data_IF_080730116514
#
_entry.id   IF_080730116514
#
_cell.length_a   1.000
_cell.length_b   1.000
_cell.length_c   1.000
_cell.angle_alpha   90.00
_cell.angle_beta   90.00
_cell.angle_gamma   90.00
#
_symmetry.space_group_name_H-M   'P 1'
#
loop_
_entity.id
_entity.type
_entity.pdbx_description
1 polymer ?
#
# COMPACT_ATOMS: atom_id res chain seq x y z
N UNK A 1 -0.22 15.03 3.75
CA UNK A 1 -0.22 16.09 2.48
C UNK A 1 1.17 16.64 2.00
N UNK A 2 2.09 15.95 1.94
CA UNK A 2 3.31 16.40 1.06
C UNK A 2 3.37 15.76 -0.08
N UNK A 3 3.07 16.88 -0.73
CA UNK A 3 3.59 16.98 -2.63
C UNK A 3 2.01 17.51 -3.15
N UNK A 4 1.10 17.34 -2.40
CA UNK A 4 -0.74 17.60 -2.69
C UNK A 4 -0.16 19.20 -3.47
N UNK A 5 -0.08 20.05 -2.46
CA UNK A 5 0.65 21.29 -4.02
C UNK A 5 1.13 21.18 -5.02
N UNK A 6 2.24 20.49 -5.42
CA UNK A 6 2.52 19.89 -6.54
C UNK A 6 1.75 19.64 -7.39
N UNK A 7 1.05 18.04 -6.87
CA UNK A 7 0.12 17.29 -7.40
C UNK A 7 -1.23 18.51 -8.20
N UNK A 8 -1.53 19.32 -7.59
CA UNK A 8 -2.96 20.18 -7.79
C UNK A 8 -2.58 21.41 -8.54
N UNK A 9 -1.09 21.95 -9.08
CA UNK A 9 -0.68 22.77 -10.18
C UNK A 9 -0.37 22.24 -11.53
N UNK A 10 -0.05 20.51 -11.30
CA UNK A 10 0.08 19.71 -12.35
C UNK A 10 -0.68 19.78 -13.35
N UNK A 11 0.04 19.47 -14.68
CA UNK A 11 -0.47 18.99 -15.84
C UNK A 11 -1.41 17.92 -15.45
N UNK A 12 -1.47 17.24 -14.43
CA UNK A 12 -2.52 15.81 -14.49
C UNK A 12 -3.27 16.14 -13.90
N UNK A 13 -3.27 17.17 -12.43
CA UNK A 13 -4.24 17.61 -12.00
C UNK A 13 -5.34 18.67 -12.81
N UNK A 14 -4.59 19.22 -13.70
CA UNK A 14 -5.47 20.00 -14.68
C UNK A 14 -6.24 19.26 -15.68
N UNK A 15 -5.78 18.44 -16.23
CA UNK A 15 -6.32 17.35 -17.22
C UNK A 15 -7.63 16.31 -16.67
N UNK A 16 -7.17 15.68 -14.82
CA UNK A 16 -8.63 15.22 -14.70
C UNK A 16 -9.62 15.86 -13.61
N UNK A 17 -9.09 16.96 -13.29
CA UNK A 17 -10.37 18.10 -13.01
C UNK A 17 -10.23 19.58 -13.92
N UNK A 18 -9.77 19.90 -15.26
CA UNK A 18 -10.32 21.31 -15.48
C UNK A 18 -10.79 22.11 -15.18
N UNK A 19 -12.02 22.12 -14.75
CA UNK A 19 -13.35 22.95 -14.29
C UNK A 19 -13.03 23.27 -12.22
N UNK A 20 -11.90 22.60 -11.79
CA UNK A 20 -11.65 22.47 -10.27
C UNK A 20 -10.73 23.68 -10.34
N UNK A 21 -10.17 24.63 -9.14
CA UNK A 21 -9.12 25.53 -8.65
C UNK A 21 -8.33 24.51 -8.07
N UNK A 22 -7.35 25.03 -7.84
CA UNK A 22 -5.99 24.54 -7.29
C UNK A 22 -6.10 23.93 -5.43
N UNK A 23 -7.15 24.43 -5.23
CA UNK A 23 -7.29 23.94 -3.51
C UNK A 23 -8.13 23.05 -3.43
N UNK A 24 -9.31 22.85 -4.49
CA UNK A 24 -10.36 21.76 -4.84
C UNK A 24 -9.70 20.60 -5.64
N UNK A 25 -8.56 20.68 -6.65
CA UNK A 25 -7.64 19.39 -7.16
C UNK A 25 -7.01 18.85 -5.92
N UNK A 26 -6.40 19.38 -4.78
CA UNK A 26 -5.36 19.70 -3.32
C UNK A 26 -6.24 18.62 -2.60
N UNK A 27 -7.55 19.20 -2.31
CA UNK A 27 -8.28 18.22 -1.57
C UNK A 27 -8.60 16.70 -1.80
N UNK A 28 -8.87 16.87 -3.56
CA UNK A 28 -9.46 15.47 -3.79
C UNK A 28 -8.11 15.01 -3.62
N UNK A 29 -7.21 15.10 -4.20
CA UNK A 29 -5.49 13.80 -3.77
C UNK A 29 -5.28 13.72 -2.79
N UNK A 30 -5.69 14.54 -1.41
CA UNK A 30 -5.64 14.07 -0.15
C UNK A 30 -6.49 12.90 0.20
N UNK A 31 -7.64 13.28 0.19
CA UNK A 31 -8.88 12.44 0.00
C UNK A 31 -8.84 11.17 -0.76
N UNK A 32 -8.23 10.75 -1.87
CA UNK A 32 -7.49 9.83 -2.35
C UNK A 32 -6.78 8.93 -2.20
N UNK A 33 -5.68 9.50 -1.52
CA UNK A 33 -4.14 9.14 -0.80
C UNK A 33 -5.10 7.80 0.14
N UNK A 34 -6.14 8.37 0.70
CA UNK A 34 -6.77 7.54 1.89
C UNK A 34 -7.45 6.71 1.18
N UNK A 35 -8.09 6.46 0.27
CA UNK A 35 -8.36 4.94 0.00
C UNK A 35 -7.22 4.34 -1.18
N UNK A 36 -6.61 4.96 -1.50
CA UNK A 36 -5.16 4.33 -2.62
C UNK A 36 -4.17 5.00 -2.41
N UNK A 37 -3.34 5.28 -1.51
CA UNK A 37 -1.97 5.97 -1.35
C UNK A 37 -1.20 5.61 -2.56
N UNK A 38 -0.69 4.58 -3.22
CA UNK A 38 0.00 4.06 -3.81
C UNK A 38 -0.85 4.61 -5.27
N UNK A 39 -1.52 4.12 -5.85
CA UNK A 39 -2.32 5.53 -6.48
C UNK A 39 -2.55 5.98 -7.00
N UNK A 40 -2.17 7.18 -6.01
CA UNK A 40 -2.29 8.84 -6.14
C UNK A 40 -0.81 9.33 -5.81
N UNK A 41 -0.14 8.58 -5.56
CA UNK A 41 1.24 8.95 -4.89
C UNK A 41 2.23 9.14 -6.32
N UNK A 42 1.83 8.17 -6.80
CA UNK A 42 2.68 7.61 -8.20
C UNK A 42 2.60 8.81 -9.27
N UNK A 43 1.57 10.05 -9.18
CA UNK A 43 0.94 10.58 -10.02
C UNK A 43 2.09 12.29 -9.77
N UNK A 44 3.01 12.32 -9.17
CA UNK A 44 3.84 13.25 -8.63
C UNK A 44 5.32 12.77 -8.31
N UNK A 45 6.21 13.12 -8.46
CA UNK A 45 7.67 12.96 -8.70
C UNK A 45 7.88 12.38 -6.74
N UNK A 46 8.43 11.15 -6.47
CA UNK A 46 8.61 11.13 -5.30
C UNK A 46 9.41 11.51 -4.32
N UNK A 47 10.82 12.54 -5.08
CA UNK A 47 11.21 13.48 -4.56
C UNK A 47 10.31 14.37 -3.87
N UNK A 48 9.25 14.38 -4.70
CA UNK A 48 8.41 15.88 -3.79
C UNK A 48 7.69 15.34 -2.64
N UNK A 49 7.37 14.84 -2.43
CA UNK A 49 6.85 13.71 -1.17
C UNK A 49 7.67 14.04 0.17
N UNK A 50 9.14 14.22 -0.09
CA UNK A 50 10.56 13.80 0.81
C UNK A 50 10.63 12.60 1.69
N UNK A 51 11.55 12.69 0.88
CA UNK A 51 12.08 11.00 1.67
C UNK A 51 13.27 10.92 2.19
N UNK A 52 13.67 11.77 2.86
CA UNK A 52 14.84 12.14 3.84
C UNK A 52 15.35 13.69 3.73
N UNK A 53 15.78 13.63 5.21
CA UNK A 53 15.93 14.66 5.31
C UNK A 53 17.79 15.16 4.81
N UNK A 54 18.21 14.55 4.42
CA UNK A 54 19.71 14.76 3.46
C UNK A 54 19.31 14.98 2.07
N UNK A 55 18.35 14.52 1.62
CA UNK A 55 18.08 14.31 -0.02
C UNK A 55 18.23 14.90 -0.59
N UNK A 56 18.79 16.27 -0.62
CA UNK A 56 19.21 17.54 -1.44
C UNK A 56 21.00 17.34 -1.35
N UNK A 57 21.62 16.40 -0.65
CA UNK A 57 23.20 16.48 0.00
C UNK A 57 23.65 14.95 -0.83
N UNK A 58 22.84 14.13 -1.76
CA UNK A 58 22.58 12.97 -2.73
C UNK A 58 23.09 13.25 -3.87
N UNK A 59 23.53 12.79 -4.70
CA UNK A 59 23.81 12.48 -6.22
C UNK A 59 22.61 12.49 -6.24
N UNK A 60 21.36 13.27 -7.36
CA UNK A 60 20.13 13.36 -7.75
C UNK A 60 20.07 12.90 -8.84
N UNK A 61 20.77 12.36 -9.66
CA UNK A 61 19.97 11.37 -10.83
C UNK A 61 19.74 9.91 -10.11
N UNK A 62 20.97 9.25 -8.96
CA UNK A 62 21.18 8.31 -8.31
C UNK A 62 20.13 7.91 -7.61
N UNK A 63 19.46 8.94 -6.51
CA UNK A 63 18.58 9.15 -6.13
C UNK A 63 16.74 8.83 -6.91
N UNK A 64 16.82 9.36 -7.80
CA UNK A 64 15.89 9.40 -8.79
C UNK A 64 15.75 8.09 -9.32
N UNK A 65 16.87 7.39 -9.87
CA UNK A 65 16.55 5.99 -10.43
C UNK A 65 17.01 5.05 -9.19
N UNK A 66 16.79 5.00 -7.89
CA UNK A 66 16.42 4.60 -6.67
C UNK A 66 14.82 4.21 -6.81
N UNK A 67 14.59 5.64 -6.22
CA UNK A 67 13.06 5.95 -5.98
C UNK A 67 12.14 5.44 -7.20
N UNK A 68 12.77 5.75 -8.36
CA UNK A 68 11.52 4.78 -9.69
C UNK A 68 11.52 3.23 -9.38
N UNK A 69 13.00 2.67 -9.06
CA UNK A 69 12.95 1.11 -8.80
C UNK A 69 12.19 0.88 -7.75
N UNK A 70 12.48 1.32 -6.04
CA UNK A 70 11.37 1.32 -5.48
C UNK A 70 10.07 1.33 -5.55
N UNK A 71 9.72 2.28 -6.22
CA UNK A 71 7.88 2.25 -7.22
C UNK A 71 7.80 1.37 -7.73
N UNK A 72 8.45 1.08 -8.70
CA UNK A 72 8.14 0.39 -9.66
C UNK A 72 8.33 -1.16 -8.65
N UNK A 73 8.93 -1.68 -8.19
CA UNK A 73 8.80 -2.99 -7.24
C UNK A 73 7.25 -2.62 -6.12
N UNK A 74 7.14 -1.47 -5.96
CA UNK A 74 5.97 -1.80 -4.74
C UNK A 74 4.77 -1.88 -5.94
N UNK A 75 4.73 -1.27 -6.50
CA UNK A 75 3.46 -1.43 -7.88
C UNK A 75 3.83 -3.30 -8.31
N UNK A 76 4.37 -3.52 -8.68
CA UNK A 76 4.62 -5.20 -9.31
C UNK A 76 4.08 -5.92 -7.60
N UNK A 77 4.74 -5.78 -7.00
CA UNK A 77 4.54 -6.38 -5.45
C UNK A 77 2.64 -6.35 -5.13
N UNK A 78 2.17 -5.24 -5.41
CA UNK A 78 0.65 -4.92 -5.19
C UNK A 78 -0.07 -5.79 -6.05
N UNK A 79 0.46 -5.50 -7.43
CA UNK A 79 -0.35 -5.91 -8.72
C UNK A 79 -1.20 -4.46 -8.97
N UNK A 80 -1.78 -4.65 -10.11
CA UNK A 80 -2.39 -3.30 -10.49
C UNK A 80 -4.12 -3.85 -10.92
N UNK A 81 -4.82 -3.16 -10.65
CA UNK A 81 -6.31 -3.39 -11.79
C UNK A 81 -6.23 -2.53 -12.98
N UNK A 82 -6.42 -3.43 -13.81
CA UNK A 82 -6.14 -2.82 -15.75
C UNK A 82 -7.15 -2.03 -15.75
N UNK A 83 -8.12 -2.50 -15.16
CA UNK A 83 -9.84 -1.38 -15.82
C UNK A 83 -9.93 -0.44 -14.81
N UNK A 84 -9.05 -0.24 -13.81
CA UNK A 84 -9.18 1.25 -13.15
C UNK A 84 -8.10 2.35 -13.01
N UNK A 85 -6.96 1.34 -13.20
CA UNK A 85 -5.71 1.88 -12.87
C UNK A 85 -5.53 3.23 -13.86
N UNK A 86 -4.71 4.47 -13.26
CA UNK A 86 -4.07 5.19 -14.17
C UNK A 86 -2.81 5.03 -15.05
N UNK A 87 -2.97 5.71 -15.94
CA UNK A 87 -1.88 5.93 -17.12
C UNK A 87 -0.85 5.75 -16.16
N UNK A 88 -0.43 6.93 -14.95
CA UNK A 88 1.08 6.80 -14.23
C UNK A 88 0.75 5.24 -13.37
N UNK A 89 0.01 5.48 -12.75
CA UNK A 89 0.04 3.75 -12.05
C UNK A 89 0.59 2.68 -13.29
N UNK A 90 0.21 2.15 -14.25
CA UNK A 90 0.24 1.48 -15.21
C UNK A 90 1.72 1.54 -15.83
N UNK A 91 2.37 2.47 -16.28
CA UNK A 91 3.98 3.32 -16.42
C UNK A 91 4.71 2.32 -15.54
N UNK A 92 4.15 2.47 -14.45
CA UNK A 92 5.46 1.78 -13.44
C UNK A 92 5.29 -0.47 -13.20
N UNK A 93 4.01 -0.85 -14.02
CA UNK A 93 4.00 -1.59 -14.16
C UNK A 93 5.58 -2.51 -15.27
N UNK A 94 5.90 -3.26 -14.84
CA UNK A 94 7.27 -4.04 -15.69
C UNK A 94 6.35 -4.03 -17.11
N UNK A 95 7.54 -3.62 -18.31
CA UNK A 95 7.20 -4.20 -19.47
C UNK A 95 6.29 -2.74 -19.77
N UNK A 96 5.74 -2.04 -19.02
CA UNK A 96 5.09 -1.35 -19.69
C UNK A 96 5.59 0.28 -19.47
N UNK A 97 5.84 1.02 -20.73
CA UNK A 97 6.06 2.63 -20.69
C UNK A 97 5.06 3.12 -21.06
N UNK A 98 5.15 4.75 -20.70
CA UNK A 98 3.80 5.67 -21.02
C UNK A 98 3.36 5.37 -21.89
N UNK A 99 3.74 4.77 -23.34
CA UNK A 99 3.05 4.84 -24.13
C UNK A 99 2.24 3.88 -24.60
N UNK A 100 2.41 2.41 -24.01
CA UNK A 100 1.94 1.14 -23.27
C UNK A 100 0.84 1.68 -22.51
N UNK A 101 0.81 2.27 -21.07
CA UNK A 101 0.05 2.54 -20.27
C UNK A 101 -1.30 3.24 -20.95
N UNK A 102 -0.99 4.40 -21.97
CA UNK A 102 -2.33 5.10 -22.08
C UNK A 102 -2.38 4.29 -23.32
N UNK A 103 -2.55 3.73 -24.17
CA UNK A 103 -2.77 2.46 -24.78
C UNK A 103 -3.79 1.71 -24.50
N UNK A 104 -3.28 1.41 -23.29
CA UNK A 104 -3.92 0.71 -22.33
C UNK A 104 -5.57 1.28 -21.49
N UNK A 105 -5.35 2.50 -21.55
CA UNK A 105 -6.73 3.28 -20.72
C UNK A 105 -7.31 3.74 -22.17
N UNK A 106 -7.08 3.98 -23.38
CA UNK A 106 -7.59 4.08 -24.46
C UNK A 106 -8.14 3.48 -24.92
N UNK A 107 -7.35 1.62 -25.21
CA UNK A 107 -8.30 0.86 -25.64
C UNK A 107 -9.87 0.56 -24.64
N UNK A 108 -9.37 0.49 -23.10
CA UNK A 108 -10.51 0.62 -22.33
C UNK A 108 -11.57 1.51 -22.23
N UNK A 109 -11.11 2.34 -22.76
CA UNK A 109 -12.10 3.72 -22.82
C UNK A 109 -13.22 3.88 -24.32
N UNK A 110 -12.51 2.99 -25.24
CA UNK A 110 -13.00 2.90 -26.52
C UNK A 110 -13.65 1.67 -26.36
N UNK A 111 -13.35 0.71 -26.02
CA UNK A 111 -13.93 -0.86 -26.15
C UNK A 111 -14.24 -1.48 -25.01
N UNK A 112 -14.55 -0.45 -23.59
CA UNK A 112 -15.13 -1.34 -22.37
C UNK A 112 -13.73 -1.96 -21.59
N UNK A 113 -14.30 -2.54 -20.54
CA UNK A 113 -13.33 -2.95 -19.70
C UNK A 113 -12.45 -4.30 -20.12
N UNK A 114 -11.64 -4.54 -19.48
CA UNK A 114 -11.02 -5.83 -19.78
C UNK A 114 -11.22 -7.12 -19.20
N UNK A 115 -11.93 -8.33 -19.73
CA UNK A 115 -12.54 -9.32 -19.22
C UNK A 115 -11.42 -10.83 -19.14
N UNK A 116 -10.39 -10.83 -19.70
CA UNK A 116 -9.24 -11.55 -19.44
C UNK A 116 -7.85 -10.41 -19.86
N UNK A 117 -6.84 -11.34 -19.34
CA UNK A 117 -5.76 -10.77 -19.81
C UNK A 117 -5.01 -11.20 -20.96
N UNK A 118 -5.75 -12.27 -21.74
CA UNK A 118 -5.18 -12.80 -23.22
C UNK A 118 -5.63 -11.09 -24.08
N UNK A 119 -6.89 -10.06 -23.58
CA UNK A 119 -7.84 -9.18 -24.30
C UNK A 119 -6.60 -8.26 -24.58
N UNK A 120 -5.13 -8.01 -23.63
CA UNK A 120 -4.03 -7.25 -23.62
C UNK A 120 -3.10 -7.08 -25.06
N UNK A 121 -3.27 -8.11 -25.55
CA UNK A 121 -2.88 -8.18 -26.80
C UNK A 121 -3.93 -7.82 -27.78
N UNK A 122 -4.65 -7.30 -27.66
CA UNK A 122 -5.21 -6.19 -28.68
C UNK A 122 -5.42 -4.68 -28.35
N UNK A 123 -4.41 -4.24 -27.66
CA UNK A 123 -3.89 -3.10 -27.11
C UNK A 123 -2.98 -2.72 -28.82
N UNK A 124 -3.14 -1.69 -28.92
CA UNK A 124 -2.02 -1.10 -29.80
C UNK A 124 -0.56 -1.06 -29.27
N UNK A 125 0.14 -1.77 -30.05
CA UNK A 125 1.76 -1.73 -29.72
C UNK A 125 2.10 -2.84 -28.59
N UNK A 126 1.16 -3.55 -27.98
CA UNK A 126 1.04 -4.51 -27.25
C UNK A 126 1.87 -6.14 -27.39
N UNK A 127 3.13 -6.33 -27.79
CA UNK A 127 3.65 -6.95 -28.10
C UNK A 127 3.70 -8.04 -27.32
N UNK A 128 4.02 -9.81 -28.22
CA UNK A 128 4.36 -10.59 -27.05
C UNK A 128 4.96 -10.38 -26.17
N UNK A 129 6.37 -10.06 -25.98
CA UNK A 129 7.25 -9.64 -25.07
C UNK A 129 6.69 -8.44 -23.78
N UNK A 130 5.97 -7.90 -23.86
CA UNK A 130 5.41 -6.62 -23.50
C UNK A 130 4.79 -7.26 -22.41
N UNK A 131 3.73 -8.12 -23.33
CA UNK A 131 2.71 -8.72 -22.86
C UNK A 131 3.15 -10.00 -21.93
N UNK A 132 4.10 -10.86 -22.08
CA UNK A 132 4.87 -11.67 -21.35
C UNK A 132 5.53 -11.02 -20.05
N UNK A 133 5.87 -9.75 -20.12
CA UNK A 133 6.64 -9.14 -18.45
C UNK A 133 5.36 -8.50 -17.72
N UNK A 134 4.64 -7.49 -18.84
CA UNK A 134 3.54 -7.19 -17.47
C UNK A 134 2.31 -7.97 -17.12
N UNK A 135 1.54 -9.27 -17.56
CA UNK A 135 0.81 -9.86 -17.45
C UNK A 135 0.34 -10.06 -16.14
N UNK A 136 1.39 -10.68 -15.80
CA UNK A 136 1.34 -11.07 -14.04
C UNK A 136 1.26 -10.34 -12.77
N UNK A 137 1.42 -9.27 -13.45
CA UNK A 137 1.22 -7.72 -12.56
C UNK A 137 -0.07 -7.06 -12.85
N UNK A 138 -0.76 -7.51 -14.03
CA UNK A 138 -2.34 -6.65 -14.21
C UNK A 138 -3.22 -7.86 -13.83
N UNK A 139 -3.95 -7.45 -12.99
CA UNK A 139 -5.47 -7.83 -12.14
C UNK A 139 -6.51 -7.47 -13.03
N UNK A 140 -7.80 -8.74 -13.55
CA UNK A 140 -9.28 -8.17 -13.63
C UNK A 140 -9.89 -9.47 -12.31
N UNK A 141 -10.13 -7.83 -11.80
CA UNK A 141 -10.96 -9.07 -10.10
C UNK A 141 -12.38 -9.83 -10.57
N UNK A 142 -12.97 -9.46 -11.36
CA UNK A 142 -14.13 -10.45 -12.36
C UNK A 142 -13.72 -11.02 -13.36
N UNK A 143 -12.72 -11.21 -13.67
CA UNK A 143 -12.77 -12.48 -15.06
C UNK A 143 -13.23 -13.60 -14.91
N UNK A 144 -13.99 -14.25 -15.85
CA UNK A 144 -14.01 -15.65 -16.30
C UNK A 144 -13.03 -16.25 -15.54
N UNK A 145 -11.79 -16.67 -15.97
CA UNK A 145 -10.74 -16.84 -15.47
C UNK A 145 -10.07 -16.51 -14.21
N UNK A 146 -10.10 -17.07 -12.92
CA UNK A 146 -9.80 -16.91 -11.93
C UNK A 146 -8.95 -15.95 -12.09
N UNK A 147 -8.24 -16.93 -12.41
CA UNK A 147 -6.13 -16.78 -12.43
C UNK A 147 -6.25 -15.12 -12.69
N UNK A 148 -7.11 -14.70 -13.73
CA UNK A 148 -6.91 -13.09 -14.13
C UNK A 148 -6.63 -12.09 -12.85
N UNK A 149 -7.27 -12.71 -11.83
CA UNK A 149 -7.00 -12.05 -10.73
C UNK A 149 -6.16 -12.14 -9.95
N UNK A 150 -5.22 -13.04 -10.05
CA UNK A 150 -4.11 -13.47 -9.40
C UNK A 150 -2.13 -13.37 -9.49
N UNK A 151 -1.70 -13.38 -9.05
CA UNK A 151 -0.27 -13.51 -9.50
C UNK A 151 0.53 -14.63 -10.38
N UNK A 152 0.02 -15.61 -10.64
CA UNK A 152 0.11 -16.33 -11.64
C UNK A 152 0.28 -16.16 -12.52
N UNK A 153 1.14 -16.22 -13.42
CA UNK A 153 1.52 -16.05 -14.94
C UNK A 153 0.81 -16.75 -15.89
N UNK A 154 0.33 -16.20 -17.20
CA UNK A 154 -0.44 -16.98 -17.74
C UNK A 154 0.10 -18.33 -18.50
N UNK A 155 1.57 -18.22 -18.57
CA UNK A 155 2.20 -19.41 -18.67
C UNK A 155 2.35 -20.62 -18.15
N UNK A 156 2.03 -20.66 -16.98
CA UNK A 156 1.36 -21.45 -15.78
C UNK A 156 -0.22 -21.76 -15.65
N UNK A 157 -0.82 -21.27 -16.30
CA UNK A 157 -2.12 -21.52 -16.76
C UNK A 157 -2.15 -22.80 -17.01
N UNK A 158 -1.47 -23.68 -17.81
CA UNK A 158 -1.71 -25.27 -18.36
C UNK A 158 -1.35 -26.03 -16.93
N UNK A 159 -0.46 -25.56 -15.88
CA UNK A 159 0.04 -26.56 -14.66
C UNK A 159 -1.24 -26.25 -13.83
N UNK A 160 -1.59 -24.98 -13.23
CA UNK A 160 -3.00 -25.15 -12.37
C UNK A 160 -3.92 -25.65 -13.04
N UNK A 161 -4.62 -25.87 -14.76
CA UNK A 161 -5.39 -26.35 -15.11
C UNK A 161 -5.49 -27.87 -14.79
N UNK A 162 -4.21 -28.27 -15.39
CA UNK A 162 -3.34 -29.74 -14.91
C UNK A 162 -3.85 -30.15 -13.53
N UNK A 163 -3.37 -29.63 -12.55
CA UNK A 163 -3.73 -29.68 -11.46
C UNK A 163 -4.78 -29.96 -10.78
N UNK A 164 -5.66 -29.18 -11.05
CA UNK A 164 -7.13 -28.83 -11.07
C UNK A 164 -7.93 -30.24 -11.76
N UNK A 165 -8.05 -31.00 -12.83
CA UNK A 165 -8.23 -31.98 -14.04
C UNK A 165 -7.95 -33.16 -12.42
N UNK A 166 -6.65 -33.68 -12.18
CA UNK A 166 -5.65 -34.60 -11.57
C UNK A 166 -6.41 -34.62 -10.22
N UNK A 167 -7.32 -33.45 -10.00
CA UNK A 167 -7.84 -33.37 -8.49
C UNK A 167 -9.14 -33.52 -8.89
N UNK A 168 -10.11 -33.68 -9.95
CA UNK A 168 -10.96 -34.13 -10.55
C UNK A 168 -11.72 -33.08 -9.94
N UNK A 169 -11.62 -31.84 -9.77
CA UNK A 169 -11.94 -30.05 -9.52
C UNK A 169 -11.67 -29.10 -11.02
N UNK A 170 -12.76 -27.71 -10.41
CA UNK A 170 -12.10 -26.57 -11.37
C UNK A 170 -11.22 -25.55 -10.27
N UNK A 171 -10.13 -24.89 -11.55
CA UNK A 171 -9.42 -24.09 -10.94
C UNK A 171 -10.19 -23.24 -9.32
N UNK A 172 -11.29 -22.85 -9.67
CA UNK A 172 -12.33 -22.40 -8.93
C UNK A 172 -12.21 -22.83 -7.46
N UNK A 173 -12.49 -24.01 -7.35
CA UNK A 173 -12.49 -24.96 -6.31
C UNK A 173 -11.10 -25.38 -5.76
N UNK A 174 -9.79 -25.44 -6.30
CA UNK A 174 -8.76 -24.98 -5.77
C UNK A 174 -8.32 -24.08 -5.22
N UNK A 175 -8.50 -22.90 -5.71
CA UNK A 175 -8.33 -21.62 -5.20
C UNK A 175 -8.87 -21.65 -3.70
N UNK A 176 -10.15 -21.72 -3.37
CA UNK A 176 -11.11 -21.73 -2.49
C UNK A 176 -11.15 -22.73 -1.06
N UNK A 177 -10.54 -24.27 -1.42
CA UNK A 177 -10.26 -25.40 -1.00
C UNK A 177 -9.18 -25.88 -0.59
N UNK A 178 -8.41 -25.68 0.50
CA UNK A 178 -7.48 -25.80 1.46
C UNK A 178 -6.84 -26.98 1.28
N UNK A 179 -7.80 -28.06 1.63
CA UNK A 179 -7.84 -29.57 1.54
C UNK A 179 -7.49 -29.98 0.33
N UNK A 180 -7.96 -29.54 -0.57
CA UNK A 180 -7.61 -29.87 -2.42
C UNK A 180 -6.40 -29.56 -2.39
N UNK A 181 -5.74 -28.60 -2.43
CA UNK A 181 -4.66 -27.83 -2.53
C UNK A 181 -3.04 -28.53 -1.72
N UNK A 182 -3.65 -29.28 -0.50
CA UNK A 182 -2.56 -30.08 0.18
C UNK A 182 -2.49 -31.13 -0.09
N UNK A 183 -3.63 -31.86 -1.04
CA UNK A 183 -3.11 -33.33 -1.56
C UNK A 183 -2.65 -33.40 -2.87
N UNK A 184 -1.93 -31.78 -3.38
CA UNK A 184 -0.95 -31.55 -4.66
C UNK A 184 -0.03 -32.17 -4.63
N UNK A 185 0.86 -32.91 -5.31
CA UNK A 185 1.85 -33.99 -4.91
C UNK A 185 2.99 -32.68 -6.15
N UNK A 186 3.89 -31.32 -5.73
CA UNK A 186 4.09 -30.24 -6.36
C UNK A 186 5.15 -31.38 -7.65
N UNK A 187 5.75 -32.38 -7.21
CA UNK A 187 6.87 -33.21 -8.09
C UNK A 187 6.74 -33.62 -9.25
N UNK A 188 5.18 -33.74 -9.27
CA UNK A 188 4.57 -34.17 -10.30
C UNK A 188 4.76 -33.28 -11.63
N UNK A 189 4.55 -31.64 -11.93
CA UNK A 189 4.85 -30.96 -12.24
C UNK A 189 5.92 -29.87 -12.19
N UNK A 190 6.65 -30.87 -11.89
CA UNK A 190 8.04 -29.95 -12.46
C UNK A 190 8.87 -30.44 -13.87
N UNK A 191 8.81 -29.46 -14.50
CA UNK A 191 9.05 -29.51 -16.28
C UNK A 191 10.84 -28.91 -16.59
N UNK A 192 11.41 -28.77 -17.23
CA UNK A 192 12.23 -28.26 -17.77
C UNK A 192 12.64 -27.04 -17.77
N UNK A 193 11.34 -26.49 -17.87
CA UNK A 193 11.22 -24.40 -17.43
C UNK A 193 10.63 -24.26 -16.00
N UNK A 194 9.80 -25.39 -15.53
CA UNK A 194 9.47 -24.83 -14.51
C UNK A 194 9.82 -25.43 -13.27
N UNK A 195 10.03 -25.17 -12.16
CA UNK A 195 11.12 -25.67 -11.03
C UNK A 195 10.16 -25.77 -9.84
N UNK A 196 10.51 -26.48 -9.32
CA UNK A 196 9.89 -26.44 -7.54
C UNK A 196 9.87 -25.06 -6.64
N UNK A 197 10.42 -23.95 -6.85
CA UNK A 197 10.16 -22.85 -6.28
C UNK A 197 8.99 -22.44 -6.64
N UNK A 198 8.94 -22.22 -8.36
CA UNK A 198 8.06 -21.77 -9.14
C UNK A 198 6.45 -21.95 -8.37
N UNK A 199 6.34 -23.48 -8.55
CA UNK A 199 5.12 -24.39 -8.51
C UNK A 199 4.78 -23.99 -6.56
N UNK A 200 5.93 -24.12 -6.04
CA UNK A 200 5.36 -23.58 -4.12
C UNK A 200 5.20 -22.02 -4.44
N UNK A 201 5.15 -20.73 -5.23
CA UNK A 201 4.70 -19.53 -5.16
C UNK A 201 3.67 -19.94 -6.21
N UNK A 202 3.15 -20.46 -6.74
CA UNK A 202 1.70 -20.84 -7.49
C UNK A 202 0.80 -21.66 -6.62
N UNK A 203 1.19 -22.14 -6.02
CA UNK A 203 0.22 -22.73 -4.57
C UNK A 203 0.03 -21.67 -3.94
N UNK A 204 0.92 -21.02 -2.88
CA UNK A 204 0.89 -20.18 -2.18
C UNK A 204 -0.20 -18.87 -2.86
N UNK A 205 0.10 -18.72 -3.86
CA UNK A 205 -0.94 -17.59 -4.29
C UNK A 205 -2.32 -17.68 -4.61
N UNK A 206 -2.84 -19.66 -5.22
CA UNK A 206 -4.11 -20.44 -5.29
C UNK A 206 -4.75 -19.50 -3.97
N UNK A 207 -3.95 -20.44 -2.79
CA UNK A 207 -4.33 -20.28 -1.22
C UNK A 207 -4.91 -18.72 -1.22
N UNK A 208 -3.76 -17.47 -1.70
CA UNK A 208 -4.79 -15.93 -1.67
C UNK A 208 -4.39 -14.99 -2.24
N UNK A 209 -5.52 -15.54 -3.66
CA UNK A 209 -5.02 -14.75 -4.40
C UNK A 209 -5.24 -13.39 -4.94
N UNK A 210 -4.90 -12.60 -5.38
CA UNK A 210 -4.78 -11.33 -5.52
C UNK A 210 -4.25 -10.40 -4.41
N UNK A 211 -4.22 -10.88 -3.10
CA UNK A 211 -3.72 -10.25 -1.66
C UNK A 211 -3.15 -9.27 -2.29
N UNK A 212 -3.51 -8.12 -1.86
CA UNK A 212 -2.65 -7.16 -1.65
C UNK A 212 -1.94 -7.20 -0.39
N UNK A 213 -0.49 -7.02 -0.35
CA UNK A 213 0.35 -7.28 0.94
C UNK A 213 -0.06 -6.22 1.74
N UNK A 214 -0.47 -4.87 1.22
CA UNK A 214 -0.48 -3.80 2.14
C UNK A 214 -1.66 -3.97 3.13
N UNK A 215 -0.98 -3.05 4.66
CA UNK A 215 -1.64 -3.78 5.83
C UNK A 215 -3.31 -2.51 5.49
N UNK A 216 -4.32 -2.99 5.80
CA UNK A 216 -5.38 -2.08 5.92
C UNK A 216 -5.17 -0.99 6.93
N UNK A 217 -5.39 0.40 5.99
CA UNK A 217 -5.63 1.38 6.80
C UNK A 217 -6.27 1.50 8.13
N UNK A 218 -5.80 1.36 9.11
CA UNK A 218 -6.54 1.75 10.27
C UNK A 218 -6.78 3.12 10.03
N UNK A 219 -8.16 3.46 10.82
CA UNK A 219 -8.93 4.87 10.46
C UNK A 219 -8.36 5.07 12.05
N UNK A 220 -7.53 6.02 12.41
CA UNK A 220 -7.32 6.72 13.47
C UNK A 220 -7.92 8.08 14.39
N UNK A 221 -8.80 7.78 15.05
CA UNK A 221 -9.68 8.82 15.60
C UNK A 221 -9.61 9.05 16.88
N UNK A 222 -9.13 10.41 17.19
CA UNK A 222 -8.98 10.76 18.62
C UNK A 222 -10.44 10.43 19.53
N UNK A 223 -10.30 10.88 20.78
CA UNK A 223 -11.77 10.90 21.61
C UNK A 223 -12.22 12.34 21.31
N UNK A 224 -13.60 11.88 20.90
CA UNK A 224 -14.64 12.50 20.44
C UNK A 224 -14.85 13.70 21.91
N UNK A 225 -14.77 13.05 22.70
CA UNK A 225 -15.29 13.99 24.05
C UNK A 225 -13.72 14.96 24.43
N UNK A 226 -12.55 14.99 24.33
CA UNK A 226 -11.49 14.96 24.75
C UNK A 226 -11.07 16.17 23.21
N UNK A 227 -11.45 17.93 23.67
CA UNK A 227 -11.03 18.77 22.65
C UNK A 227 -10.14 20.01 23.08
N UNK A 228 -9.92 20.28 24.56
CA UNK A 228 -9.52 21.12 25.11
C UNK A 228 -8.37 20.47 26.77
N UNK A 229 -8.12 21.10 27.37
CA UNK A 229 -6.74 20.98 28.19
C UNK A 229 -7.85 20.55 29.90
N UNK A 230 -9.19 21.42 29.39
CA UNK A 230 -9.77 21.27 30.27
C UNK A 230 -11.16 19.81 30.67
N UNK A 231 -11.11 19.37 29.42
CA UNK A 231 -11.70 18.18 29.09
C UNK A 231 -11.23 17.18 30.15
N UNK A 232 -9.35 17.05 30.12
CA UNK A 232 -9.03 15.87 30.47
C UNK A 232 -9.35 15.67 32.04
N UNK A 233 -8.85 14.43 32.42
CA UNK A 233 -9.25 13.63 33.65
C UNK A 233 -7.70 13.09 33.98
N UNK A 234 -7.56 13.35 34.75
CA UNK A 234 -6.34 11.82 35.61
C UNK A 234 -6.75 10.85 35.54
N UNK A 235 -6.21 9.75 35.01
CA UNK A 235 -6.74 8.20 34.66
C UNK A 235 -7.66 8.03 33.02
N UNK A 236 -7.96 8.92 32.77
CA UNK A 236 -8.24 8.97 31.52
C UNK A 236 -7.68 8.03 30.67
N UNK A 237 -7.60 7.19 29.90
CA UNK A 237 -7.43 6.12 28.56
C UNK A 237 -7.50 6.91 27.26
N UNK A 238 -6.53 7.05 26.37
CA UNK A 238 -7.18 7.94 24.98
C UNK A 238 -6.14 7.30 24.02
N UNK A 239 -6.59 7.23 22.72
CA UNK A 239 -5.95 7.06 21.62
C UNK A 239 -5.02 8.62 21.40
N UNK A 240 -3.77 7.94 20.74
CA UNK A 240 -2.36 9.02 20.75
C UNK A 240 -1.80 8.62 19.34
N UNK A 241 -1.01 9.39 19.29
CA UNK A 241 -0.23 9.08 18.15
C UNK A 241 1.35 9.75 18.54
N UNK A 242 2.18 9.06 18.49
CA UNK A 242 3.71 9.66 18.67
C UNK A 242 4.05 10.54 17.47
N UNK A 243 4.26 11.96 17.87
CA UNK A 243 4.96 12.80 17.05
C UNK A 243 6.30 13.34 17.48
N UNK A 244 6.63 13.20 18.38
CA UNK A 244 8.58 12.84 18.71
C UNK A 244 9.11 12.52 19.81
N UNK A 245 10.49 11.85 19.45
CA UNK A 245 11.33 10.71 20.37
C UNK A 245 12.45 11.32 20.74
N UNK A 246 12.67 11.81 22.25
CA UNK A 246 13.91 12.06 22.48
C UNK A 246 14.43 11.10 23.41
N UNK A 247 15.78 11.33 24.24
CA UNK A 247 16.10 10.59 24.96
C UNK A 247 15.62 10.31 26.43
N UNK A 248 14.66 11.28 26.91
CA UNK A 248 13.93 11.19 28.24
C UNK A 248 12.44 10.36 28.25
N UNK A 249 12.10 10.30 26.64
CA UNK A 249 10.65 9.81 26.65
C UNK A 249 9.90 10.32 24.98
N UNK A 250 8.95 10.07 24.89
CA UNK A 250 8.42 10.20 23.63
C UNK A 250 7.44 11.64 23.72
N UNK A 251 6.19 12.26 22.59
CA UNK A 251 5.48 13.11 22.89
C UNK A 251 4.50 12.61 22.36
N UNK A 252 3.18 12.58 22.70
CA UNK A 252 2.12 11.70 21.74
C UNK A 252 1.40 12.91 22.17
N UNK A 253 0.64 13.11 20.74
CA UNK A 253 -0.43 13.88 20.51
C UNK A 253 -2.04 13.52 20.69
N UNK A 254 -2.29 13.46 21.54
CA UNK A 254 -4.19 13.04 21.94
C UNK A 254 -5.50 13.57 21.51
N UNK A 255 -4.98 14.79 20.21
CA UNK A 255 -6.32 15.52 19.88
C UNK A 255 -6.52 16.30 20.35
N UNK A 256 -5.89 17.41 21.03
CA UNK A 256 -5.69 18.18 21.73
C UNK A 256 -4.39 19.55 21.26
N UNK A 257 -4.48 20.51 21.26
CA UNK A 257 -3.29 21.63 20.78
C UNK A 257 -2.24 20.97 21.73
N UNK A 258 -2.12 20.63 23.07
CA UNK A 258 -0.51 20.57 23.91
C UNK A 258 -0.51 18.88 24.07
N UNK A 259 0.43 18.28 23.24
CA UNK A 259 0.82 17.22 23.25
C UNK A 259 1.17 16.45 24.86
N UNK A 260 0.66 15.35 25.18
CA UNK A 260 1.19 14.57 26.46
C UNK A 260 2.95 14.16 26.36
N UNK A 261 3.55 14.16 27.25
CA UNK A 261 4.55 13.50 27.77
C UNK A 261 4.73 12.38 28.52
N UNK A 262 4.72 10.94 27.46
CA UNK A 262 5.29 9.69 28.23
C UNK A 262 6.89 9.55 28.39
N UNK A 263 7.13 9.51 29.87
CA UNK A 263 8.45 9.67 29.81
C UNK A 263 9.17 8.60 29.91
N UNK A 264 10.47 7.86 29.72
CA UNK A 264 11.50 7.00 29.00
C UNK A 264 10.74 5.58 30.32
N UNK A 265 10.33 5.64 31.26
CA UNK A 265 10.35 5.37 32.51
C UNK A 265 9.08 4.89 32.58
N UNK A 266 8.17 5.24 31.99
CA UNK A 266 6.55 5.17 31.36
C UNK A 266 5.99 4.49 30.15
N UNK A 267 7.44 4.23 29.38
CA UNK A 267 6.82 3.76 28.02
C UNK A 267 6.25 1.89 28.23
N UNK A 268 6.76 1.38 28.90
CA UNK A 268 6.83 -0.26 29.02
C UNK A 268 6.78 -0.53 31.06
N UNK A 269 6.29 -2.05 30.90
CA UNK A 269 6.55 -2.38 32.19
C UNK A 269 7.61 -2.97 32.63
N UNK A 270 8.73 -2.82 31.36
CA UNK A 270 10.01 -2.96 31.52
C UNK A 270 11.14 -1.91 31.76
N UNK A 271 12.35 -1.87 32.37
CA UNK A 271 13.51 -1.29 31.66
C UNK A 271 13.40 -0.60 30.37
N UNK A 272 13.51 0.10 29.92
CA UNK A 272 13.70 0.67 28.36
C UNK A 272 14.77 2.02 28.67
N UNK A 273 16.05 1.82 27.67
CA UNK A 273 17.13 2.41 28.02
C UNK A 273 16.71 3.91 26.80
N UNK A 274 16.27 3.31 25.71
CA UNK A 274 16.28 3.83 24.67
C UNK A 274 14.90 3.72 23.86
N UNK A 275 13.91 4.80 24.04
CA UNK A 275 12.68 5.08 23.44
C UNK A 275 12.25 4.50 22.40
N UNK A 276 13.70 4.50 21.42
CA UNK A 276 13.00 3.84 20.01
C UNK A 276 12.94 2.66 19.79
N UNK A 277 13.14 1.75 21.02
CA UNK A 277 13.13 0.48 20.86
C UNK A 277 11.49 -0.57 20.95
N UNK A 278 11.02 1.14 21.73
CA UNK A 278 9.17 0.69 22.16
C UNK A 278 8.73 1.67 21.40
N UNK A 279 8.92 2.81 20.76
CA UNK A 279 7.67 3.79 19.96
C UNK A 279 8.32 3.90 18.48
N UNK A 280 7.79 4.39 17.69
CA UNK A 280 8.03 5.10 16.32
C UNK A 280 7.05 6.17 16.03
N UNK A 281 7.60 7.25 15.55
CA UNK A 281 7.10 8.48 15.35
C UNK A 281 6.07 8.04 14.55
N UNK A 282 5.15 8.82 14.23
CA UNK A 282 3.49 8.40 13.60
C UNK A 282 3.08 6.80 13.73
N UNK A 283 3.38 6.19 15.32
CA UNK A 283 2.99 4.85 16.13
C UNK A 283 1.37 5.45 16.71
N UNK A 284 0.57 4.27 16.44
CA UNK A 284 -0.73 4.61 17.14
C UNK A 284 -0.84 4.40 18.24
N UNK A 285 -0.86 4.56 19.59
CA UNK A 285 -1.23 4.49 20.69
C UNK A 285 -1.65 4.55 21.61
N UNK A 286 -1.97 3.53 22.83
CA UNK A 286 -3.12 4.04 23.71
C UNK A 286 -1.84 4.74 25.06
N UNK A 287 -2.62 5.93 25.76
CA UNK A 287 -1.80 6.07 26.64
C UNK A 287 -2.90 6.85 27.68
N UNK A 288 -2.55 6.63 29.07
CA UNK A 288 -3.37 6.93 30.16
C UNK A 288 -2.76 8.36 30.91
N UNK A 289 -3.86 9.13 31.07
CA UNK A 289 -3.27 10.72 31.87
C UNK A 289 -2.72 10.49 33.13
N UNK A 290 -1.75 10.57 33.67
CA UNK A 290 -0.65 9.98 35.22
C UNK A 290 -1.23 11.52 35.75
N UNK A 291 -1.15 12.96 35.19
CA UNK A 291 -1.05 14.12 35.90
C UNK A 291 -1.42 15.34 34.37
N UNK A 292 -1.59 16.35 34.88
CA UNK A 292 -2.34 17.61 34.22
C UNK A 292 -1.63 18.86 35.38
N UNK A 293 -0.52 19.11 34.83
CA UNK A 293 -0.32 20.91 35.10
C UNK A 293 -0.69 22.21 34.28
N UNK A 294 -2.22 22.48 34.27
CA UNK A 294 -3.08 23.55 33.95
C UNK A 294 -2.26 24.96 33.70
N UNK A 295 -1.71 25.01 34.59
CA UNK A 295 -0.71 26.07 34.43
C UNK A 295 0.32 26.48 33.40
N UNK A 296 1.08 25.62 33.65
CA UNK A 296 1.74 24.87 32.49
C UNK A 296 1.83 24.35 31.48
N UNK A 297 0.57 24.35 31.61
CA UNK A 297 0.04 23.23 29.65
C UNK A 297 0.94 22.13 29.54
N UNK A 298 0.97 21.12 30.98
CA UNK A 298 1.93 20.21 30.99
C UNK A 298 1.02 19.12 31.23
N UNK A 299 1.19 17.74 30.11
CA UNK A 299 0.21 16.53 30.47
C UNK A 299 1.27 15.02 30.58
N UNK A 300 1.20 14.43 31.85
CA UNK A 300 1.93 13.43 32.16
C UNK A 300 1.51 12.40 31.60
N UNK A 301 2.14 11.05 30.56
CA UNK A 301 1.19 9.94 30.42
C UNK A 301 2.26 8.86 30.26
N UNK A 302 1.37 7.69 30.89
CA UNK A 302 2.15 6.45 30.67
C UNK A 302 0.90 5.49 29.28
N UNK A 303 2.27 4.80 29.14
CA UNK A 303 1.53 3.86 28.40
C UNK A 303 1.35 1.91 29.03
N UNK A 304 2.05 1.96 30.41
CA UNK A 304 2.21 0.84 31.14
C UNK A 304 0.79 0.03 31.13
N UNK A 305 0.98 -0.94 31.11
CA UNK A 305 -0.33 -2.17 30.73
C UNK A 305 -1.49 -1.60 29.78
N UNK A 306 -1.31 -1.10 28.76
CA UNK A 306 -2.05 -0.78 27.95
C UNK A 306 -1.55 -0.86 26.52
N UNK A 307 -0.30 -1.17 26.23
CA UNK A 307 0.03 -1.99 24.90
C UNK A 307 0.52 -2.85 24.62
N UNK A 308 -0.59 -4.43 24.75
CA UNK A 308 0.66 -5.44 24.80
C UNK A 308 0.43 -5.40 23.05
#
# INVERSE_FOLDING_TARGET
EDGASIYSASKTAREEFPDYDVTVRGAVSIGRRLMDPLAELVKIDAKSIGVGQYQHDVDQTKLKAALDQTVESCVNLVGVNVNTASKHLLTYVSGLGPTLAQNIVDYRTANGPFESRKQLLKVPRMGAKAYEQCAGFLRIPQAPNPLDNSAVHPESYPIVEQMAKDLHCSVNDLMKDKELRSKIDLKKYITDTVGLPTLTDILQELDKPGRDPRQKIQVFEFDKNVRTLDDLQEGMELPGIVTNITNFGCFVDIGIKENGLVHVSQLADRFVSDPTEVVRIHQHVRVKVLSIDRERKRIQLTMKGLNK
#
